data_IF_305352777162
#
_entry.id   IF_305352777162
#
_cell.length_a   1.000
_cell.length_b   1.000
_cell.length_c   1.000
_cell.angle_alpha   90.00
_cell.angle_beta   90.00
_cell.angle_gamma   90.00
#
_symmetry.space_group_name_H-M   'P 1'
#
loop_
_entity.id
_entity.type
_entity.pdbx_description
1 polymer ?
#
# COMPACT_ATOMS: atom_id res chain seq x y z
N UNK A 1 21.83 66.67 -8.09
CA UNK A 1 23.03 66.25 -7.02
C UNK A 1 21.97 65.90 -6.10
N UNK A 2 21.83 64.26 -5.91
CA UNK A 2 22.25 63.79 -4.31
C UNK A 2 21.76 62.39 -4.97
N UNK A 3 22.50 61.28 -4.11
CA UNK A 3 22.57 59.86 -4.39
C UNK A 3 22.15 59.09 -3.19
N UNK A 4 21.42 58.14 -4.00
CA UNK A 4 21.04 56.77 -3.00
C UNK A 4 20.60 55.64 -3.89
N UNK A 5 21.92 55.43 -4.58
CA UNK A 5 20.81 53.87 -4.97
C UNK A 5 21.80 52.34 -4.52
N UNK A 6 21.48 51.97 -3.46
CA UNK A 6 21.77 50.88 -2.08
C UNK A 6 21.38 49.85 -2.84
N UNK A 7 21.52 49.06 -3.68
CA UNK A 7 21.27 47.96 -4.37
C UNK A 7 21.57 46.93 -2.84
N UNK A 8 20.70 46.16 -1.81
CA UNK A 8 21.02 45.36 -0.85
C UNK A 8 21.32 44.28 -2.01
N UNK A 9 21.98 43.79 -2.35
CA UNK A 9 22.41 42.12 -2.77
C UNK A 9 22.58 41.35 -0.99
N UNK A 10 21.39 40.64 -0.60
CA UNK A 10 21.48 39.96 0.19
C UNK A 10 21.91 38.32 -0.03
N UNK A 11 23.34 38.03 -0.73
CA UNK A 11 23.65 37.04 -0.78
C UNK A 11 23.49 35.80 0.45
N UNK A 12 21.79 35.26 0.12
CA UNK A 12 21.44 34.28 1.20
C UNK A 12 22.07 33.08 0.19
N UNK A 13 23.12 32.27 1.18
CA UNK A 13 23.36 30.78 0.86
C UNK A 13 22.51 29.83 1.05
N UNK A 14 22.17 29.38 0.08
CA UNK A 14 21.12 28.44 -0.26
C UNK A 14 21.68 27.09 0.79
N UNK A 15 20.66 27.32 2.34
CA UNK A 15 21.10 26.47 2.80
C UNK A 15 20.84 24.78 2.29
N UNK A 16 22.45 23.67 2.43
CA UNK A 16 21.58 22.49 1.80
C UNK A 16 20.66 21.81 2.71
N UNK A 17 19.75 21.05 2.04
CA UNK A 17 18.79 20.35 2.55
C UNK A 17 19.32 19.24 3.04
N UNK A 18 18.54 19.48 4.58
CA UNK A 18 19.08 18.66 5.60
C UNK A 18 19.30 16.67 4.84
N UNK A 19 20.48 16.18 5.88
CA UNK A 19 20.60 14.78 5.04
C UNK A 19 19.53 13.72 5.56
N UNK A 20 18.73 13.97 6.43
CA UNK A 20 17.23 13.35 7.03
C UNK A 20 16.39 13.67 6.20
N UNK A 21 16.42 14.34 5.27
CA UNK A 21 15.00 13.98 4.15
C UNK A 21 15.13 13.21 2.92
N UNK A 22 16.31 13.25 3.08
CA UNK A 22 16.98 11.91 1.75
C UNK A 22 16.44 10.51 2.63
N UNK A 23 16.71 9.85 3.64
CA UNK A 23 16.81 9.10 4.02
C UNK A 23 15.15 8.63 4.17
N UNK A 24 14.53 9.80 4.63
CA UNK A 24 12.67 9.49 4.88
C UNK A 24 12.08 9.25 3.25
N UNK A 25 12.69 10.07 2.39
CA UNK A 25 12.25 9.80 1.34
C UNK A 25 12.90 8.64 0.42
N UNK A 26 13.60 7.75 0.27
CA UNK A 26 13.99 6.48 0.39
C UNK A 26 13.21 5.47 0.84
N UNK A 27 13.01 5.38 2.44
CA UNK A 27 12.13 4.75 3.04
C UNK A 27 11.07 4.40 2.31
N UNK A 28 10.38 5.65 2.26
CA UNK A 28 8.79 5.62 1.50
C UNK A 28 8.73 5.06 0.18
N UNK A 29 9.95 5.34 -0.68
CA UNK A 29 9.61 4.91 -2.32
C UNK A 29 9.83 3.25 -1.84
N UNK A 30 11.15 2.63 -0.95
CA UNK A 30 10.56 1.28 -0.92
C UNK A 30 9.66 0.81 -0.47
N UNK A 31 9.22 0.95 1.00
CA UNK A 31 7.32 0.90 0.90
C UNK A 31 6.64 0.94 0.39
N UNK A 32 6.42 1.95 -0.57
CA UNK A 32 5.55 1.76 -1.52
C UNK A 32 5.63 0.65 -2.79
N UNK A 33 6.90 0.32 -3.14
CA UNK A 33 6.92 -0.85 -4.05
C UNK A 33 6.65 -1.82 -3.29
N UNK A 34 7.31 -2.08 -2.32
CA UNK A 34 7.16 -3.33 -1.65
C UNK A 34 5.51 -3.41 -1.27
N UNK A 35 4.65 -2.59 -0.99
CA UNK A 35 3.15 -2.60 -1.14
C UNK A 35 2.91 -2.96 -2.44
N UNK A 36 2.75 -2.20 -2.79
CA UNK A 36 2.74 -2.42 -4.88
C UNK A 36 3.02 -3.40 -5.51
N UNK A 37 4.07 -4.73 -5.29
CA UNK A 37 4.79 -5.92 -5.69
C UNK A 37 3.56 -6.34 -4.77
N UNK A 38 3.44 -6.55 -3.79
CA UNK A 38 2.67 -7.25 -2.89
C UNK A 38 1.09 -7.51 -3.51
N UNK A 39 0.70 -5.98 -3.87
CA UNK A 39 -0.78 -6.15 -3.93
C UNK A 39 -0.54 -6.74 -5.34
N UNK A 40 -0.09 -6.48 -6.76
CA UNK A 40 -0.06 -6.70 -7.88
C UNK A 40 0.76 -7.94 -7.94
N UNK A 41 1.49 -8.77 -7.27
CA UNK A 41 1.37 -10.26 -7.14
C UNK A 41 -0.33 -11.33 -6.33
N UNK A 42 -0.43 -10.39 -5.26
CA UNK A 42 -2.45 -10.94 -4.81
C UNK A 42 -3.02 -10.97 -6.41
N UNK A 43 -3.02 -9.73 -7.06
CA UNK A 43 -3.83 -9.52 -7.84
C UNK A 43 -3.92 -10.70 -9.41
N UNK A 44 -2.31 -10.77 -9.34
CA UNK A 44 -2.08 -11.43 -10.33
C UNK A 44 -2.61 -12.59 -9.99
N UNK A 45 -2.75 -13.76 -8.96
CA UNK A 45 -3.08 -14.88 -8.68
C UNK A 45 -4.46 -15.04 -8.61
N UNK A 46 -5.40 -14.08 -8.32
CA UNK A 46 -6.52 -13.91 -8.83
C UNK A 46 -6.99 -14.04 -10.24
N UNK A 47 -6.39 -13.36 -11.16
CA UNK A 47 -6.16 -13.33 -12.65
C UNK A 47 -6.06 -14.77 -12.98
N UNK A 48 -4.85 -15.56 -12.45
CA UNK A 48 -4.88 -17.13 -12.60
C UNK A 48 -6.02 -17.84 -12.10
N UNK A 49 -6.69 -17.74 -11.46
CA UNK A 49 -8.09 -18.31 -10.72
C UNK A 49 -8.98 -18.17 -11.46
N UNK A 50 -9.48 -16.83 -12.45
CA UNK A 50 -10.16 -16.31 -12.58
C UNK A 50 -10.11 -17.22 -14.46
N UNK A 51 -8.92 -18.01 -14.63
CA UNK A 51 -8.91 -19.15 -15.80
C UNK A 51 -9.22 -20.41 -15.13
N UNK A 52 -10.23 -20.74 -13.98
CA UNK A 52 -10.18 -22.05 -13.83
C UNK A 52 -9.09 -22.62 -13.15
N UNK A 53 -8.10 -22.58 -12.74
CA UNK A 53 -6.84 -23.16 -12.30
C UNK A 53 -7.13 -22.78 -11.09
N UNK A 54 -6.89 -24.28 -10.02
CA UNK A 54 -6.87 -24.45 -8.79
C UNK A 54 -5.50 -24.14 -7.69
N UNK A 55 -4.20 -24.00 -8.47
CA UNK A 55 -3.32 -24.26 -7.52
C UNK A 55 -3.69 -23.26 -6.39
N UNK A 56 -2.81 -23.52 -5.40
CA UNK A 56 -2.10 -24.67 -4.61
C UNK A 56 -3.07 -25.87 -4.17
N UNK A 57 -3.79 -26.16 -4.47
CA UNK A 57 -5.53 -26.92 -4.21
C UNK A 57 -5.87 -27.56 -5.46
N UNK A 58 -5.70 -28.84 -5.19
CA UNK A 58 -6.59 -30.05 -6.23
C UNK A 58 -8.03 -29.66 -7.23
N UNK A 59 -8.67 -28.83 -5.90
CA UNK A 59 -10.11 -28.19 -6.79
C UNK A 59 -10.62 -26.95 -5.69
N UNK A 60 -11.69 -26.45 -6.52
CA UNK A 60 -11.85 -24.83 -6.09
C UNK A 60 -12.46 -24.88 -4.58
N UNK A 61 -13.21 -25.97 -4.34
CA UNK A 61 -13.92 -26.36 -3.07
C UNK A 61 -12.66 -26.20 -1.84
N UNK A 62 -11.41 -26.80 -2.38
CA UNK A 62 -10.24 -27.26 -1.16
C UNK A 62 -9.73 -25.90 -1.35
N UNK A 63 -8.88 -25.00 -2.84
CA UNK A 63 -8.77 -24.19 -2.42
C UNK A 63 -9.77 -22.55 -1.70
N UNK A 64 -10.96 -22.50 -1.85
CA UNK A 64 -12.01 -21.63 -0.96
C UNK A 64 -11.76 -22.14 0.40
N UNK A 65 -11.57 -23.40 0.92
CA UNK A 65 -11.38 -23.79 2.37
C UNK A 65 -9.56 -23.10 2.54
N UNK A 66 -8.82 -23.59 1.97
CA UNK A 66 -7.29 -23.25 2.02
C UNK A 66 -7.23 -21.23 1.91
N UNK A 67 -8.08 -21.01 1.30
CA UNK A 67 -7.52 -19.58 1.28
C UNK A 67 -8.31 -18.85 2.20
N UNK A 68 -9.66 -19.36 2.48
CA UNK A 68 -10.68 -18.04 3.07
C UNK A 68 -11.53 -18.99 3.65
N UNK A 69 -10.78 -20.26 4.33
CA UNK A 69 -11.57 -21.13 5.16
C UNK A 69 -13.54 -21.04 4.78
N UNK A 70 -14.03 -21.16 4.08
CA UNK A 70 -15.08 -20.82 3.56
C UNK A 70 -15.47 -21.39 2.34
N UNK A 71 -17.22 -21.69 2.27
CA UNK A 71 -16.90 -22.38 0.78
C UNK A 71 -17.92 -20.99 0.12
N UNK A 72 -17.05 -21.21 -1.19
CA UNK A 72 -17.32 -19.33 -1.79
C UNK A 72 -16.99 -20.20 -3.26
N UNK A 73 -17.56 -19.28 -4.08
CA UNK A 73 -17.17 -19.78 -5.81
C UNK A 73 -15.86 -18.35 -6.13
N UNK A 74 -14.97 -19.16 -6.49
CA UNK A 74 -14.05 -18.53 -7.09
C UNK A 74 -14.27 -18.44 -8.71
N UNK A 75 -15.28 -17.77 -9.12
CA UNK A 75 -15.49 -17.66 -10.89
C UNK A 75 -15.29 -16.24 -10.80
N UNK A 76 -15.01 -16.13 -12.18
CA UNK A 76 -14.47 -14.94 -12.97
C UNK A 76 -14.95 -13.82 -12.66
N UNK A 77 -16.76 -13.30 -12.28
CA UNK A 77 -17.34 -11.98 -11.69
C UNK A 77 -16.69 -11.89 -10.45
N UNK A 78 -16.56 -12.96 -9.69
CA UNK A 78 -16.07 -12.37 -8.16
C UNK A 78 -14.46 -12.22 -8.09
N UNK A 79 -13.43 -13.24 -8.40
CA UNK A 79 -12.28 -12.46 -8.69
C UNK A 79 -11.39 -11.46 -9.42
N UNK A 80 -11.99 -11.26 -10.65
CA UNK A 80 -11.54 -10.05 -11.80
C UNK A 80 -11.57 -8.31 -10.72
N UNK A 81 -12.93 -8.30 -10.20
CA UNK A 81 -13.59 -7.40 -9.24
C UNK A 81 -12.22 -7.53 -8.45
N UNK A 82 -11.84 -8.00 -7.71
CA UNK A 82 -11.13 -8.25 -6.31
C UNK A 82 -9.83 -7.81 -7.08
N UNK A 83 -9.04 -8.34 -7.67
CA UNK A 83 -7.95 -8.24 -8.73
C UNK A 83 -7.77 -7.03 -9.34
N UNK A 84 -8.72 -6.28 -10.32
CA UNK A 84 -8.90 -4.97 -10.44
C UNK A 84 -8.74 -4.22 -9.06
N UNK A 85 -9.35 -3.98 -8.17
CA UNK A 85 -8.86 -3.59 -6.75
C UNK A 85 -7.58 -3.32 -6.62
N UNK A 86 -7.32 -4.72 -6.42
CA UNK A 86 -5.46 -4.66 -6.06
C UNK A 86 -4.61 -4.09 -6.67
N UNK A 87 -4.79 -4.32 -8.33
CA UNK A 87 -4.45 -3.20 -9.35
C UNK A 87 -4.26 -1.81 -8.78
N UNK A 88 -5.51 -1.25 -8.46
CA UNK A 88 -5.84 0.34 -8.47
C UNK A 88 -5.05 0.38 -7.22
N UNK A 89 -5.02 -0.37 -6.49
CA UNK A 89 -4.90 -0.06 -4.80
C UNK A 89 -2.89 -0.43 -4.96
N UNK A 90 -2.12 -1.27 -5.93
CA UNK A 90 -1.03 -0.72 -5.93
C UNK A 90 -0.17 0.20 -6.73
N UNK A 91 -1.43 0.30 -8.19
CA UNK A 91 -0.85 1.72 -8.63
C UNK A 91 -0.86 3.36 -7.79
N UNK A 92 -1.99 3.09 -7.41
CA UNK A 92 -2.34 4.62 -6.85
C UNK A 92 -1.18 4.28 -5.27
N UNK A 93 -0.46 3.36 -4.80
CA UNK A 93 0.52 3.38 -3.55
C UNK A 93 1.54 3.56 -3.92
N UNK A 94 1.86 3.10 -5.57
CA UNK A 94 3.14 3.29 -5.72
C UNK A 94 3.13 5.00 -5.99
N UNK A 95 2.31 5.08 -7.00
CA UNK A 95 2.39 6.88 -7.37
C UNK A 95 2.59 7.59 -6.02
N UNK A 96 1.49 7.76 -4.62
CA UNK A 96 1.25 8.24 -3.58
C UNK A 96 2.73 7.86 -3.20
N UNK A 97 3.96 6.36 -3.25
CA UNK A 97 4.70 6.68 -2.28
C UNK A 97 6.55 7.54 -3.07
N UNK A 98 5.77 7.82 -4.50
CA UNK A 98 6.56 8.74 -5.63
C UNK A 98 7.61 7.81 -6.37
N UNK A 99 7.15 6.44 -6.41
CA UNK A 99 7.90 5.65 -6.90
C UNK A 99 7.02 5.59 -8.69
N UNK A 100 5.77 6.08 -9.34
CA UNK A 100 5.52 6.68 -10.56
C UNK A 100 5.40 8.40 -10.51
N UNK A 101 6.13 9.17 -10.58
CA UNK A 101 5.87 10.15 -11.44
C UNK A 101 4.92 10.73 -11.92
N UNK A 102 5.23 9.93 -13.47
CA UNK A 102 4.11 10.32 -14.47
C UNK A 102 2.94 9.77 -14.20
N UNK A 103 2.59 8.98 -12.77
CA UNK A 103 0.75 8.97 -13.21
C UNK A 103 0.32 9.55 -11.65
N UNK A 104 1.49 9.93 -10.83
CA UNK A 104 1.25 11.13 -10.03
C UNK A 104 0.54 12.31 -10.46
N UNK A 105 1.09 12.57 -11.24
CA UNK A 105 0.82 14.34 -11.72
C UNK A 105 -0.87 14.06 -12.66
N UNK A 106 -1.33 12.68 -12.94
CA UNK A 106 -2.89 12.55 -13.49
C UNK A 106 -3.55 11.63 -12.86
N UNK A 107 -3.36 11.69 -11.50
CA UNK A 107 -4.51 11.28 -10.19
C UNK A 107 -4.39 12.18 -9.62
N UNK A 108 -6.31 12.22 -8.78
CA UNK A 108 -6.94 13.25 -8.31
C UNK A 108 -5.56 13.07 -6.77
N UNK A 109 -5.18 14.16 -6.42
CA UNK A 109 -4.77 14.26 -5.00
C UNK A 109 -5.81 13.73 -3.61
N UNK A 110 -6.64 13.59 -3.94
CA UNK A 110 -7.80 12.68 -2.98
C UNK A 110 -7.47 11.84 -2.81
N UNK A 111 -7.42 11.02 -3.68
CA UNK A 111 -7.04 9.42 -4.39
C UNK A 111 -5.75 9.06 -3.83
N UNK A 112 -5.16 9.80 -3.88
CA UNK A 112 -3.08 9.81 -3.60
C UNK A 112 -3.17 9.93 -1.60
N UNK A 113 -3.69 10.77 -1.31
CA UNK A 113 -3.97 11.15 -0.13
C UNK A 113 -4.74 9.67 0.53
N UNK A 114 -6.14 9.46 -0.04
CA UNK A 114 -6.62 8.31 0.99
C UNK A 114 -6.57 6.51 0.93
N UNK A 115 -6.02 6.55 -0.76
CA UNK A 115 -5.43 5.27 -1.13
C UNK A 115 -4.50 4.23 -0.20
N UNK A 116 -3.41 4.71 0.05
CA UNK A 116 -2.12 4.26 1.47
C UNK A 116 -2.91 3.59 2.70
N UNK A 117 -4.13 4.80 3.00
CA UNK A 117 -4.46 4.88 4.38
C UNK A 117 -5.54 3.59 4.40
N UNK A 118 -6.80 3.77 3.39
CA UNK A 118 -7.53 2.14 2.77
C UNK A 118 -6.78 0.99 2.95
N UNK A 119 -5.54 0.93 2.18
CA UNK A 119 -4.84 -0.19 2.26
C UNK A 119 -3.79 -1.10 3.20
N UNK A 120 -3.66 0.59 4.43
CA UNK A 120 -2.89 -0.01 5.35
C UNK A 120 -4.44 -0.66 6.12
N UNK A 121 -5.32 0.28 6.35
CA UNK A 121 -6.74 -0.66 6.84
C UNK A 121 -6.62 -1.99 6.70
N UNK A 122 -6.95 -2.04 5.24
CA UNK A 122 -7.39 -3.74 4.80
C UNK A 122 -6.37 -4.57 5.31
N UNK A 123 -5.23 -4.30 4.92
CA UNK A 123 -3.78 -5.25 5.87
C UNK A 123 -4.02 -5.33 7.07
N UNK A 124 -4.61 -4.36 7.79
CA UNK A 124 -4.95 -4.49 8.98
C UNK A 124 -5.46 -5.19 9.80
N UNK A 125 -6.94 -4.86 8.89
CA UNK A 125 -8.56 -5.92 9.48
C UNK A 125 -7.85 -7.03 9.12
N UNK A 126 -7.35 -7.84 8.16
CA UNK A 126 -6.91 -8.88 7.97
C UNK A 126 -5.89 -9.95 8.85
N UNK A 127 -4.97 -9.01 8.96
CA UNK A 127 -3.64 -9.07 10.17
C UNK A 127 -4.27 -9.42 11.44
N UNK A 128 -5.21 -8.71 12.16
CA UNK A 128 -5.83 -8.43 13.39
C UNK A 128 -6.99 -9.56 12.85
N UNK A 129 -7.70 -10.26 12.31
CA UNK A 129 -8.50 -11.24 11.57
C UNK A 129 -7.72 -12.56 12.40
N UNK A 130 -6.66 -12.99 11.46
CA UNK A 130 -5.15 -13.54 11.78
C UNK A 130 -4.79 -13.96 13.03
N UNK A 131 -4.63 -13.04 14.29
CA UNK A 131 -4.60 -13.21 15.46
C UNK A 131 -5.83 -13.23 16.42
N UNK A 132 -6.65 -13.05 15.98
CA UNK A 132 -7.94 -13.47 16.00
C UNK A 132 -8.20 -15.07 16.34
N UNK A 133 -7.92 -15.50 15.13
CA UNK A 133 -8.02 -16.95 15.04
C UNK A 133 -6.75 -17.81 15.68
N UNK A 134 -5.46 -17.21 15.52
CA UNK A 134 -4.56 -17.55 17.04
C UNK A 134 -4.70 -18.29 17.88
N UNK A 135 -5.91 -16.72 18.43
CA UNK A 135 -6.42 -17.21 19.73
C UNK A 135 -7.37 -18.47 19.75
N UNK A 136 -7.46 -19.06 18.82
CA UNK A 136 -8.58 -20.50 18.70
C UNK A 136 -9.69 -19.70 18.51
N UNK A 137 -10.33 -18.64 17.90
CA UNK A 137 -11.58 -18.57 18.01
C UNK A 137 -12.00 -17.95 16.48
N UNK A 138 -12.81 -19.54 15.81
CA UNK A 138 -13.38 -19.39 14.29
C UNK A 138 -12.31 -19.88 13.31
N UNK A 139 -11.47 -20.57 14.05
CA UNK A 139 -10.49 -21.41 12.90
C UNK A 139 -10.13 -22.69 13.72
N UNK A 140 -10.56 -23.67 12.76
CA UNK A 140 -9.91 -25.04 13.42
C UNK A 140 -8.20 -25.15 13.33
N UNK A 141 -7.74 -25.15 14.01
CA UNK A 141 -6.20 -24.97 14.77
C UNK A 141 -5.54 -26.05 13.85
N UNK A 142 -5.92 -27.36 13.60
CA UNK A 142 -5.42 -28.43 12.85
C UNK A 142 -5.29 -28.27 11.00
N UNK A 143 -6.21 -26.64 10.48
CA UNK A 143 -6.11 -26.73 9.32
C UNK A 143 -4.76 -26.15 8.58
N UNK A 144 -4.68 -26.70 7.27
CA UNK A 144 -3.55 -25.93 6.10
C UNK A 144 -3.84 -24.38 6.28
N UNK A 145 -4.98 -23.91 6.20
CA UNK A 145 -5.38 -22.61 6.44
C UNK A 145 -5.23 -21.75 7.78
N UNK A 146 -4.83 -22.54 8.96
CA UNK A 146 -4.50 -21.72 10.16
C UNK A 146 -3.27 -22.32 10.21
N UNK A 147 -2.21 -23.27 9.85
CA UNK A 147 -0.34 -22.84 9.91
C UNK A 147 -0.55 -21.64 8.54
N UNK A 148 -0.96 -21.61 7.30
CA UNK A 148 -0.10 -20.81 7.01
C UNK A 148 -0.71 -19.55 6.96
N UNK A 149 -2.14 -19.33 7.56
CA UNK A 149 -2.22 -17.86 8.01
C UNK A 149 -1.57 -17.29 8.85
N UNK A 150 -1.10 -18.25 10.09
CA UNK A 150 -0.34 -17.43 11.08
C UNK A 150 1.41 -17.50 10.79
N UNK A 151 1.63 -18.67 9.86
CA UNK A 151 3.20 -18.15 9.81
C UNK A 151 3.58 -17.07 8.33
N UNK A 152 2.40 -17.57 7.65
CA UNK A 152 3.34 -16.09 6.57
C UNK A 152 1.51 -15.44 6.47
N UNK A 153 0.71 -15.52 6.09
CA UNK A 153 -0.09 -13.98 5.94
C UNK A 153 -0.51 -13.31 7.13
N UNK A 154 -0.40 -13.52 7.88
CA UNK A 154 -0.76 -12.65 9.31
C UNK A 154 0.38 -12.00 9.43
N UNK A 155 1.29 -12.03 9.15
CA UNK A 155 3.18 -11.50 9.42
C UNK A 155 3.03 -10.32 8.18
N UNK A 156 2.98 -11.04 7.21
CA UNK A 156 3.05 -10.35 5.69
C UNK A 156 1.81 -9.37 5.84
N UNK A 157 0.48 -9.47 6.11
CA UNK A 157 -0.56 -8.01 6.58
C UNK A 157 -0.17 -7.02 7.64
N UNK A 158 0.71 -7.60 8.57
CA UNK A 158 0.93 -6.59 9.71
C UNK A 158 1.99 -5.67 9.32
N UNK A 159 2.58 -6.38 8.28
CA UNK A 159 3.91 -5.69 7.63
C UNK A 159 3.74 -4.79 6.56
N UNK A 160 2.70 -4.89 6.07
CA UNK A 160 1.88 -4.49 4.72
C UNK A 160 1.30 -3.45 5.04
N UNK A 161 0.55 -3.51 6.17
CA UNK A 161 -0.27 -2.64 6.67
C UNK A 161 1.03 -1.22 7.14
N UNK A 162 1.97 -1.49 8.16
CA UNK A 162 3.14 -0.55 8.64
C UNK A 162 3.68 0.20 7.27
N UNK A 163 4.49 -0.92 6.59
CA UNK A 163 4.51 -0.21 5.29
C UNK A 163 3.62 0.90 4.52
N UNK A 164 2.24 0.87 4.28
CA UNK A 164 1.55 1.29 3.64
C UNK A 164 0.99 2.49 4.79
N UNK A 165 1.21 2.39 6.15
CA UNK A 165 1.12 3.48 6.68
C UNK A 165 1.94 4.60 6.60
N UNK A 166 3.28 4.06 6.50
CA UNK A 166 4.63 4.74 6.28
C UNK A 166 4.06 5.63 4.99
N UNK A 167 3.81 5.52 4.27
CA UNK A 167 3.36 5.98 2.86
C UNK A 167 2.60 6.69 2.78
N UNK A 168 1.33 6.45 3.35
CA UNK A 168 0.33 7.46 4.33
C UNK A 168 0.79 9.21 4.66
N UNK A 169 1.56 8.52 5.51
CA UNK A 169 2.54 9.70 6.40
C UNK A 169 3.35 10.59 5.77
N UNK A 170 3.86 10.07 5.03
CA UNK A 170 4.65 11.05 3.88
C UNK A 170 3.85 11.59 2.95
N UNK A 171 3.06 11.12 2.64
CA UNK A 171 1.42 12.29 1.41
C UNK A 171 1.25 13.37 2.20
N UNK A 172 0.53 13.06 3.59
CA UNK A 172 -0.14 14.09 4.30
C UNK A 172 0.54 15.57 4.77
N UNK A 173 2.25 15.33 4.35
CA UNK A 173 3.27 15.89 5.31
C UNK A 173 3.21 17.02 3.68
N UNK A 174 3.30 16.59 2.19
CA UNK A 174 3.24 17.47 1.21
C UNK A 174 2.42 18.11 0.93
N UNK A 175 1.10 18.02 1.32
CA UNK A 175 -0.01 18.74 1.65
C UNK A 175 0.48 20.07 2.15
N UNK A 176 0.79 19.83 3.31
CA UNK A 176 1.06 20.98 4.66
C UNK A 176 2.00 21.82 3.81
N UNK A 177 3.11 21.25 3.03
CA UNK A 177 4.29 22.18 2.92
C UNK A 177 3.73 22.67 1.41
N UNK A 178 2.94 22.18 1.07
CA UNK A 178 2.24 23.01 -0.32
C UNK A 178 1.10 24.58 -0.07
N UNK A 179 0.88 23.77 0.88
CA UNK A 179 -0.22 24.67 2.02
C UNK A 179 0.06 26.04 1.70
N UNK A 180 1.37 25.85 2.44
CA UNK A 180 2.36 26.68 3.34
C UNK A 180 3.31 27.96 2.58
N UNK A 181 3.18 27.43 1.22
CA UNK A 181 4.36 28.08 -0.08
C UNK A 181 3.23 28.63 -1.05
N UNK A 182 2.04 28.43 -0.74
CA UNK A 182 0.83 29.43 -1.75
C UNK A 182 0.19 30.74 -0.93
N UNK A 183 0.84 30.49 0.63
CA UNK A 183 0.05 31.89 0.90
C UNK A 183 1.59 32.97 1.64
N UNK A 184 2.11 32.85 0.72
CA UNK A 184 3.72 33.61 0.49
C UNK A 184 3.33 34.74 -0.69
#
# INVERSE_FOLDING_TARGET
>A
MNQNTAARTTGGAARPPAAGARGAAGTRRAAARAVAALLAADGLLHVYWATGRTWPAPDTATLSRVVLNADVPFTAPVVLPLAATLFAGATLVLAAGGGWEGAAGRLPAVALRWAPRMVAAGFLARGLAGLVWAAGIGADSGSAFHRLNLALYTPLCLAGAAAAWTVARGAAQRCTATGVAVQR
#
